data_IF_840953250214
#
_entry.id   IF_840953250214
#
_cell.length_a   1.000
_cell.length_b   1.000
_cell.length_c   1.000
_cell.angle_alpha   90.00
_cell.angle_beta   90.00
_cell.angle_gamma   90.00
#
_symmetry.space_group_name_H-M   'P 1'
#
loop_
_entity.id
_entity.type
_entity.pdbx_description
1 polymer ?
#
# COMPACT_ATOMS: atom_id res chain seq x y z
N UNK A 1 19.74 -46.35 40.80
CA UNK A 1 19.37 -45.98 39.53
C UNK A 1 17.73 -44.87 40.04
N UNK A 2 18.64 -43.66 39.25
CA UNK A 2 17.66 -42.61 39.57
C UNK A 2 16.56 -42.08 38.50
N UNK A 3 15.45 -41.80 38.80
CA UNK A 3 14.32 -41.25 37.99
C UNK A 3 14.41 -40.02 37.50
N UNK A 4 14.66 -39.98 36.24
CA UNK A 4 14.69 -38.52 35.46
C UNK A 4 13.59 -37.91 35.75
N UNK A 5 12.80 -37.07 36.21
CA UNK A 5 12.25 -36.02 36.30
C UNK A 5 11.87 -34.91 35.09
N UNK A 6 10.82 -35.77 34.08
CA UNK A 6 10.89 -35.15 33.13
C UNK A 6 9.89 -34.03 33.36
N UNK A 7 10.31 -32.86 33.58
CA UNK A 7 9.81 -31.88 33.96
C UNK A 7 8.86 -31.02 32.20
N UNK A 8 7.61 -32.10 32.16
CA UNK A 8 6.89 -30.72 31.35
C UNK A 8 6.60 -29.80 31.36
N UNK A 9 7.53 -28.99 30.63
CA UNK A 9 7.20 -27.60 30.53
C UNK A 9 5.84 -27.61 29.89
N UNK A 10 4.58 -27.55 30.38
CA UNK A 10 3.06 -27.28 29.78
C UNK A 10 3.51 -26.10 29.35
N UNK A 11 3.69 -25.56 27.78
CA UNK A 11 3.17 -23.98 27.53
C UNK A 11 1.88 -24.06 27.36
N UNK A 12 1.41 -23.28 29.01
CA UNK A 12 -0.06 -22.89 28.55
C UNK A 12 0.17 -22.07 27.21
N UNK A 13 -0.53 -22.42 26.53
CA UNK A 13 -1.40 -21.85 24.88
C UNK A 13 -2.52 -21.14 25.61
N UNK A 14 -2.28 -19.79 26.20
CA UNK A 14 -3.44 -18.61 26.45
C UNK A 14 -3.75 -17.98 25.08
N UNK A 15 -5.19 -18.75 24.54
CA UNK A 15 -5.47 -18.20 23.62
C UNK A 15 -5.70 -16.73 23.93
N UNK A 16 -4.67 -15.89 23.29
CA UNK A 16 -4.49 -14.05 23.48
C UNK A 16 -6.04 -13.70 22.16
N UNK A 17 -7.13 -14.32 22.72
CA UNK A 17 -8.26 -13.45 22.14
C UNK A 17 -8.11 -11.93 22.24
N UNK A 18 -8.03 -11.61 21.31
CA UNK A 18 -7.74 -9.88 21.89
C UNK A 18 -9.49 -9.70 21.80
N UNK A 19 -9.36 -8.86 23.13
CA UNK A 19 -10.90 -7.84 23.32
C UNK A 19 -11.58 -7.18 22.53
N UNK A 20 -12.69 -7.46 22.74
CA UNK A 20 -13.87 -6.90 21.70
C UNK A 20 -13.28 -5.45 21.49
N UNK A 21 -13.19 -4.65 22.91
CA UNK A 21 -12.98 -3.19 23.69
C UNK A 21 -11.81 -2.86 22.64
N UNK A 22 -10.93 -3.35 22.50
CA UNK A 22 -9.60 -3.10 21.86
C UNK A 22 -9.37 -2.94 20.64
N UNK A 23 -10.25 -4.08 19.79
CA UNK A 23 -10.33 -3.73 18.22
C UNK A 23 -11.65 -2.09 18.12
N UNK A 24 -12.23 -1.78 18.75
CA UNK A 24 -12.92 -0.94 19.08
C UNK A 24 -12.00 0.35 19.13
N UNK A 25 -11.78 0.23 19.83
CA UNK A 25 -10.60 1.58 19.98
C UNK A 25 -9.47 1.78 18.96
N UNK A 26 -9.20 0.51 18.63
CA UNK A 26 -8.16 0.34 17.16
C UNK A 26 -8.90 0.97 16.05
N UNK A 27 -10.46 0.53 15.99
CA UNK A 27 -11.25 0.86 14.47
C UNK A 27 -11.41 3.17 15.04
N UNK A 28 -11.57 3.20 16.09
CA UNK A 28 -11.87 4.30 16.18
C UNK A 28 -10.57 5.50 16.21
N UNK A 29 -9.19 4.87 16.59
CA UNK A 29 -7.96 5.74 16.16
C UNK A 29 -8.20 5.95 14.42
N UNK A 30 -8.04 4.63 13.99
CA UNK A 30 -7.78 4.79 12.66
C UNK A 30 -8.86 5.23 12.08
N UNK A 31 -10.18 5.12 12.25
CA UNK A 31 -11.24 6.45 11.16
C UNK A 31 -10.72 7.95 11.78
N UNK A 32 -10.09 7.82 12.92
CA UNK A 32 -9.83 9.57 13.32
C UNK A 32 -8.65 9.77 12.19
N UNK A 33 -7.51 8.68 12.03
CA UNK A 33 -6.35 8.52 11.69
C UNK A 33 -6.46 8.95 10.02
N UNK A 34 -7.19 8.43 9.08
CA UNK A 34 -7.66 8.96 7.95
C UNK A 34 -8.53 9.85 8.06
N UNK A 35 -9.43 10.39 9.04
CA UNK A 35 -9.86 11.94 8.74
C UNK A 35 -9.06 12.87 8.48
N UNK A 36 -8.23 12.62 10.19
CA UNK A 36 -7.30 13.57 9.55
C UNK A 36 -6.28 13.90 8.52
N UNK A 37 -6.25 12.46 8.02
CA UNK A 37 -5.31 12.71 6.20
C UNK A 37 -6.10 12.95 5.38
N UNK A 38 -7.17 13.11 5.46
CA UNK A 38 -8.03 14.21 4.34
C UNK A 38 -8.52 14.77 4.58
N UNK A 39 -8.26 15.67 5.88
CA UNK A 39 -8.19 17.25 6.39
C UNK A 39 -7.51 17.82 5.31
N UNK A 40 -7.76 18.73 4.37
CA UNK A 40 -7.10 19.49 3.46
C UNK A 40 -6.53 18.42 2.22
N UNK A 41 -6.32 17.49 1.50
CA UNK A 41 -6.36 16.89 0.86
C UNK A 41 -6.31 17.16 -0.54
N UNK A 42 -7.33 18.45 -0.81
CA UNK A 42 -7.01 19.33 -2.03
C UNK A 42 -6.72 20.81 -1.51
N UNK A 43 -5.72 20.99 -0.83
CA UNK A 43 -5.49 22.68 -0.48
C UNK A 43 -5.14 23.35 -1.28
N UNK A 44 -4.37 22.75 -2.90
CA UNK A 44 -3.67 23.64 -3.59
C UNK A 44 -4.90 23.35 -4.92
N UNK A 45 -6.79 23.11 -4.55
CA UNK A 45 -7.45 23.34 -5.24
C UNK A 45 -6.89 22.14 -6.63
N UNK A 46 -6.10 21.28 -7.11
CA UNK A 46 -5.58 20.35 -7.66
C UNK A 46 -4.91 20.95 -8.66
N UNK A 47 -4.01 21.78 -8.59
CA UNK A 47 -2.88 22.28 -9.42
C UNK A 47 -1.23 22.32 -9.07
N UNK A 48 -1.50 20.74 -8.29
CA UNK A 48 -0.04 20.05 -7.92
C UNK A 48 1.13 21.04 -7.56
N UNK A 49 0.63 21.52 -6.98
CA UNK A 49 1.63 22.81 -6.67
C UNK A 49 2.56 22.03 -5.60
N UNK A 50 3.05 21.15 -5.04
CA UNK A 50 3.86 20.52 -4.41
C UNK A 50 4.88 19.31 -5.90
N UNK A 51 6.17 19.60 -5.94
CA UNK A 51 6.84 19.18 -6.69
C UNK A 51 6.62 17.44 -6.83
N UNK A 52 6.51 17.19 -6.19
CA UNK A 52 6.58 15.48 -5.89
C UNK A 52 5.30 15.19 -6.41
N UNK A 53 4.04 15.52 -5.88
CA UNK A 53 2.85 15.58 -6.54
C UNK A 53 2.44 15.89 -8.47
N UNK A 54 3.10 17.01 -8.80
CA UNK A 54 3.51 17.25 -9.58
C UNK A 54 4.22 15.63 -10.47
N UNK A 55 5.37 15.22 -10.04
CA UNK A 55 5.90 14.70 -10.77
C UNK A 55 4.90 13.15 -10.99
N UNK A 56 4.08 12.86 -9.71
CA UNK A 56 3.42 11.42 -9.48
C UNK A 56 2.65 11.54 -10.46
N UNK A 57 2.10 12.53 -10.58
CA UNK A 57 0.45 12.59 -11.44
C UNK A 57 1.24 12.58 -13.35
N UNK A 58 2.27 13.20 -13.59
CA UNK A 58 2.83 12.92 -14.68
C UNK A 58 3.50 11.59 -15.29
N UNK A 59 3.90 10.49 -14.28
CA UNK A 59 3.88 9.19 -14.54
C UNK A 59 2.62 8.35 -14.15
N UNK A 60 1.88 8.97 -13.17
CA UNK A 60 0.48 8.29 -13.35
C UNK A 60 -0.18 8.35 -14.71
N UNK A 61 0.06 9.59 -15.74
CA UNK A 61 -0.50 9.66 -16.92
C UNK A 61 0.00 9.23 -17.80
N UNK A 62 1.50 8.89 -17.68
CA UNK A 62 2.16 8.20 -18.98
C UNK A 62 1.87 6.62 -18.82
N UNK A 63 1.90 5.80 -17.58
CA UNK A 63 1.67 4.60 -17.06
C UNK A 63 0.19 3.88 -18.00
N UNK A 64 0.45 3.06 -18.54
CA UNK A 64 -1.14 2.58 -18.51
C UNK A 64 -1.10 1.00 -18.14
N UNK A 65 -2.66 0.30 -17.67
CA UNK A 65 -2.67 -0.66 -17.45
C UNK A 65 -2.41 -1.92 -18.13
N UNK A 66 -1.91 -3.07 -18.13
CA UNK A 66 -1.22 -4.25 -18.59
C UNK A 66 -2.25 -4.93 -19.20
N UNK A 67 -2.29 -5.71 -20.16
CA UNK A 67 -3.29 -6.22 -21.13
C UNK A 67 -3.38 -7.81 -20.50
N UNK A 68 -2.37 -7.82 -19.78
CA UNK A 68 -1.99 -9.67 -19.84
C UNK A 68 -0.93 -10.00 -18.05
N UNK A 69 -1.10 -10.98 -17.43
CA UNK A 69 -0.09 -11.21 -16.89
C UNK A 69 1.39 -11.42 -17.12
N UNK A 70 1.41 -11.56 -18.57
CA UNK A 70 2.90 -11.83 -19.31
C UNK A 70 3.45 -10.67 -19.42
N UNK A 71 2.27 -9.72 -19.39
CA UNK A 71 3.30 -8.15 -19.86
C UNK A 71 3.54 -7.50 -18.59
N UNK A 72 2.73 -7.82 -17.73
CA UNK A 72 3.14 -7.44 -16.11
C UNK A 72 4.42 -7.78 -15.99
N UNK A 73 4.92 -9.09 -16.02
CA UNK A 73 6.24 -9.80 -15.69
C UNK A 73 7.27 -9.30 -16.58
N UNK A 74 6.77 -9.25 -17.87
CA UNK A 74 7.88 -8.29 -18.23
C UNK A 74 8.07 -6.92 -17.93
N UNK A 75 8.88 -6.59 -17.03
CA UNK A 75 9.69 -5.42 -16.90
C UNK A 75 10.00 -4.56 -18.12
N UNK A 76 10.86 -5.06 -19.10
CA UNK A 76 11.60 -4.61 -20.10
C UNK A 76 10.37 -3.68 -21.00
N UNK A 77 9.76 -4.59 -21.14
CA UNK A 77 7.93 -3.95 -22.03
C UNK A 77 6.97 -3.40 -21.45
N UNK A 78 6.86 -3.80 -20.21
CA UNK A 78 5.49 -3.43 -19.56
C UNK A 78 4.89 -1.46 -19.79
N UNK A 79 3.91 -1.64 -19.83
CA UNK A 79 3.17 -0.53 -20.00
C UNK A 79 3.34 0.16 -18.45
N UNK A 80 3.17 -0.71 -17.56
CA UNK A 80 3.19 -0.10 -16.09
C UNK A 80 4.18 0.39 -15.65
N UNK A 81 5.42 0.19 -16.70
CA UNK A 81 6.96 0.31 -15.80
C UNK A 81 7.24 1.86 -16.20
N UNK A 82 7.42 2.74 -15.12
CA UNK A 82 7.65 4.13 -15.30
C UNK A 82 9.13 4.39 -16.27
N UNK A 83 10.08 3.09 -16.03
CA UNK A 83 11.23 3.50 -17.07
C UNK A 83 10.90 3.46 -18.27
N UNK A 84 10.19 2.39 -18.94
CA UNK A 84 9.56 2.65 -20.67
C UNK A 84 8.95 3.74 -20.96
N UNK A 85 8.65 4.91 -20.24
CA UNK A 85 7.88 6.11 -20.29
C UNK A 85 8.43 7.04 -19.91
N UNK A 86 9.78 6.76 -20.20
CA UNK A 86 10.93 7.64 -19.95
C UNK A 86 11.16 8.04 -18.80
N UNK A 87 10.58 7.68 -17.83
CA UNK A 87 10.88 8.25 -15.72
C UNK A 87 11.84 7.29 -15.51
N UNK A 88 13.10 7.55 -15.90
CA UNK A 88 14.18 6.59 -15.52
C UNK A 88 14.88 6.51 -13.95
N UNK A 89 14.28 7.34 -13.52
CA UNK A 89 14.64 7.77 -12.02
C UNK A 89 13.18 7.93 -11.26
N UNK A 90 12.92 6.70 -10.87
CA UNK A 90 11.39 6.69 -9.82
C UNK A 90 11.75 5.77 -9.02
N UNK A 91 11.70 6.41 -7.80
CA UNK A 91 12.00 6.13 -6.03
C UNK A 91 11.05 5.74 -5.64
N UNK A 92 9.90 6.10 -5.92
CA UNK A 92 9.01 6.36 -4.50
C UNK A 92 8.16 4.74 -4.95
N UNK A 93 8.59 3.69 -5.36
CA UNK A 93 7.59 2.26 -5.11
C UNK A 93 6.60 1.95 -6.05
N UNK A 94 6.53 1.07 -7.14
CA UNK A 94 5.85 1.10 -8.29
C UNK A 94 3.99 0.87 -7.79
N UNK A 95 4.01 -0.25 -6.80
CA UNK A 95 3.08 -0.65 -6.21
C UNK A 95 1.45 0.12 -5.82
N UNK A 96 1.66 1.62 -5.14
CA UNK A 96 1.01 2.67 -4.97
C UNK A 96 0.55 3.34 -6.26
N UNK A 97 1.28 3.30 -7.49
CA UNK A 97 0.82 4.11 -8.37
C UNK A 97 0.38 2.92 -9.22
N UNK A 98 0.35 2.08 -9.16
CA UNK A 98 -0.42 0.71 -10.23
C UNK A 98 -1.76 0.75 -9.99
N UNK A 99 -2.12 0.98 -8.07
CA UNK A 99 -3.43 0.85 -7.81
C UNK A 99 -4.13 1.83 -8.09
N UNK A 100 -3.91 2.73 -7.85
CA UNK A 100 -4.13 4.16 -8.30
C UNK A 100 -4.34 3.95 -10.10
N UNK A 101 -4.01 4.18 -10.84
CA UNK A 101 -3.71 4.11 -12.32
C UNK A 101 -4.85 2.99 -12.26
N UNK A 102 -5.20 1.55 -11.58
CA UNK A 102 -6.42 0.76 -12.20
C UNK A 102 -7.47 1.77 -11.97
N UNK A 103 -7.54 1.83 -10.39
CA UNK A 103 -8.92 2.32 -9.84
C UNK A 103 -9.70 3.83 -10.57
N UNK A 104 -8.14 4.36 -11.17
CA UNK A 104 -8.36 5.80 -12.12
C UNK A 104 -9.35 4.99 -13.22
N UNK A 105 -8.73 4.10 -14.00
CA UNK A 105 -9.10 3.26 -15.50
C UNK A 105 -11.00 2.95 -15.13
N UNK A 106 -11.10 2.37 -13.53
CA UNK A 106 -11.92 1.77 -13.08
C UNK A 106 -12.76 2.78 -12.84
N UNK A 107 -12.98 4.13 -12.62
CA UNK A 107 -13.72 5.17 -12.26
C UNK A 107 -14.07 6.17 -13.29
N UNK A 108 -13.27 5.60 -14.36
CA UNK A 108 -13.48 7.25 -15.11
C UNK A 108 -14.03 6.77 -16.79
#
# INVERSE_FOLDING_TARGET
MKPEVETQTTLSNRDKRVPVFAVGILLIILAAAVGLRLVGVNWDAGQHLHPDERFLSMVLSAIEPVKSPAEYFNTAASSLNPANRGFNFFVYGTFPIFIVRYLAEWTG
#
